data_IF_913542693634
#
_entry.id   IF_913542693634
#
_cell.length_a   1.000
_cell.length_b   1.000
_cell.length_c   1.000
_cell.angle_alpha   90.00
_cell.angle_beta   90.00
_cell.angle_gamma   90.00
#
_symmetry.space_group_name_H-M   'P 1'
#
loop_
_entity.id
_entity.type
_entity.pdbx_description
1 polymer ?
#
# COMPACT_ATOMS: atom_id res chain seq x y z
N UNK A 1 -18.23 11.08 -4.29
CA UNK A 1 -17.80 10.04 -5.35
C UNK A 1 -18.31 9.83 -6.49
N UNK A 2 -17.87 9.51 -7.64
CA UNK A 2 -19.04 8.89 -8.50
C UNK A 2 -18.93 7.38 -8.80
N UNK A 3 -19.67 7.20 -8.93
CA UNK A 3 -20.15 5.36 -9.50
C UNK A 3 -19.05 4.82 -10.49
N UNK A 4 -18.63 5.91 -11.28
CA UNK A 4 -17.61 5.57 -12.47
C UNK A 4 -16.23 5.66 -11.53
N UNK A 5 -16.01 6.26 -10.59
CA UNK A 5 -14.52 6.42 -10.24
C UNK A 5 -14.05 4.66 -9.42
N UNK A 6 -15.30 4.60 -8.44
CA UNK A 6 -15.28 3.11 -7.59
C UNK A 6 -15.79 2.36 -8.67
N UNK A 7 -16.16 1.85 -9.94
CA UNK A 7 -16.02 1.47 -10.57
C UNK A 7 -14.49 0.79 -11.16
N UNK A 8 -13.51 2.04 -12.00
CA UNK A 8 -12.65 2.14 -12.46
C UNK A 8 -11.54 1.04 -11.27
N UNK A 9 -11.73 1.44 -10.01
CA UNK A 9 -10.61 1.15 -8.56
C UNK A 9 -11.17 -0.56 -8.40
N UNK A 10 -12.58 -0.58 -8.93
CA UNK A 10 -13.11 -1.97 -8.50
C UNK A 10 -12.01 -2.79 -9.40
N UNK A 11 -12.16 -2.67 -10.85
CA UNK A 11 -11.13 -3.17 -12.11
C UNK A 11 -9.91 -3.04 -11.95
N UNK A 12 -9.48 -2.39 -11.23
CA UNK A 12 -7.76 -2.26 -10.78
C UNK A 12 -7.65 -3.19 -9.88
N UNK A 13 -8.29 -3.41 -8.81
CA UNK A 13 -8.13 -4.00 -7.92
C UNK A 13 -8.33 -6.28 -8.40
N UNK A 14 -9.24 -5.64 -9.11
CA UNK A 14 -9.59 -7.11 -9.60
C UNK A 14 -8.39 -7.66 -10.88
N UNK A 15 -7.79 -6.40 -11.70
CA UNK A 15 -7.17 -7.48 -12.56
C UNK A 15 -5.66 -7.39 -11.54
N UNK A 16 -5.32 -6.72 -10.45
CA UNK A 16 -4.22 -7.09 -9.72
C UNK A 16 -4.25 -7.89 -8.64
N UNK A 17 -5.24 -8.43 -8.17
CA UNK A 17 -5.56 -9.47 -7.64
C UNK A 17 -5.16 -10.83 -8.39
N UNK A 18 -5.94 -11.20 -9.99
CA UNK A 18 -5.52 -11.67 -10.36
C UNK A 18 -4.01 -12.25 -10.96
N UNK A 19 -3.38 -11.45 -11.33
CA UNK A 19 -1.84 -10.92 -11.63
C UNK A 19 -1.37 -11.86 -9.96
N UNK A 20 -1.58 -11.39 -9.23
CA UNK A 20 -1.23 -12.14 -7.99
C UNK A 20 -1.80 -13.71 -7.62
N UNK A 21 -2.86 -13.56 -8.03
CA UNK A 21 -3.20 -15.40 -7.89
C UNK A 21 -2.46 -16.25 -9.09
N UNK A 22 -2.10 -15.38 -9.67
CA UNK A 22 -2.01 -16.52 -11.13
C UNK A 22 -0.43 -16.38 -11.12
N UNK A 23 0.61 -15.24 -11.67
CA UNK A 23 1.45 -15.55 -11.76
C UNK A 23 2.61 -15.40 -10.09
N UNK A 24 2.18 -14.94 -9.02
CA UNK A 24 2.53 -14.43 -7.64
C UNK A 24 3.32 -13.76 -7.82
N UNK A 25 3.27 -12.75 -9.22
CA UNK A 25 4.62 -11.87 -9.30
C UNK A 25 3.41 -10.54 -9.45
N UNK A 26 2.99 -9.23 -9.47
CA UNK A 26 2.82 -8.42 -9.89
C UNK A 26 3.75 -7.28 -10.41
N UNK A 27 3.77 -6.83 -11.80
CA UNK A 27 4.28 -6.05 -11.93
C UNK A 27 4.41 -4.35 -11.55
N UNK A 28 5.15 -4.26 -10.51
CA UNK A 28 4.90 -2.99 -9.58
C UNK A 28 4.71 -2.10 -9.81
N UNK A 29 5.54 -1.90 -11.38
CA UNK A 29 5.68 -0.10 -11.64
C UNK A 29 4.09 -0.10 -12.20
N UNK A 30 4.29 -0.96 -13.37
CA UNK A 30 2.57 -0.82 -14.08
C UNK A 30 1.30 -0.40 -12.72
N UNK A 31 1.15 -1.72 -11.90
CA UNK A 31 -0.26 -1.83 -11.48
C UNK A 31 -0.22 -1.18 -9.82
N UNK A 32 1.06 -0.32 -9.18
CA UNK A 32 1.24 0.26 -7.66
C UNK A 32 1.69 1.46 -8.26
N UNK A 33 2.82 1.79 -9.02
CA UNK A 33 3.14 3.07 -8.84
C UNK A 33 2.11 3.76 -9.83
N UNK A 34 1.79 3.28 -11.18
CA UNK A 34 0.88 4.53 -11.98
C UNK A 34 0.05 4.87 -11.16
N UNK A 35 -1.13 4.04 -10.73
CA UNK A 35 -2.46 3.94 -10.07
C UNK A 35 -2.12 5.20 -8.78
N UNK A 36 -0.61 5.12 -8.24
CA UNK A 36 -0.69 6.02 -7.39
C UNK A 36 -0.67 7.80 -7.90
N UNK A 37 0.81 7.53 -9.02
CA UNK A 37 0.60 8.75 -9.88
C UNK A 37 -0.28 9.21 -10.45
N UNK A 38 -1.41 8.44 -10.67
CA UNK A 38 -2.89 9.13 -11.37
C UNK A 38 -3.59 9.26 -9.78
N UNK A 39 -3.70 8.93 -8.62
CA UNK A 39 -4.30 9.45 -7.50
C UNK A 39 -3.56 10.82 -7.23
N UNK A 40 -2.38 10.91 -7.15
CA UNK A 40 -1.61 11.84 -6.82
C UNK A 40 -1.92 13.30 -7.96
N UNK A 41 -1.98 13.22 -9.32
CA UNK A 41 -2.38 13.83 -10.56
C UNK A 41 -4.02 14.51 -9.83
N UNK A 42 -4.92 13.29 -9.71
CA UNK A 42 -6.57 13.53 -9.10
C UNK A 42 -6.18 14.62 -8.20
N UNK A 43 -6.01 13.70 -6.89
CA UNK A 43 -5.87 14.97 -5.94
C UNK A 43 -5.10 16.86 -6.22
N UNK A 44 -3.95 17.27 -6.98
CA UNK A 44 -3.89 17.73 -7.57
C UNK A 44 -4.54 18.61 -8.25
N UNK A 45 -5.70 18.30 -9.09
CA UNK A 45 -6.54 18.79 -9.90
C UNK A 45 -7.83 19.15 -9.28
N UNK A 46 -7.54 18.50 -8.31
CA UNK A 46 -9.23 18.63 -6.86
C UNK A 46 -8.45 19.53 -6.20
N UNK A 47 -7.21 20.67 -6.05
CA UNK A 47 -6.65 21.53 -5.61
C UNK A 47 -6.27 20.47 -3.60
N UNK A 48 -5.77 19.52 -3.95
CA UNK A 48 -5.26 18.84 -2.21
C UNK A 48 -3.74 19.05 -3.11
N UNK A 49 -3.08 19.73 -3.23
CA UNK A 49 -1.74 19.89 -3.12
C UNK A 49 -0.53 19.11 -2.20
N UNK A 50 -0.96 19.10 -0.72
CA UNK A 50 -0.68 18.45 0.03
C UNK A 50 -0.35 17.24 0.14
N UNK A 51 -2.06 16.52 0.28
CA UNK A 51 -1.98 15.03 0.20
C UNK A 51 -1.26 14.47 -1.30
N UNK A 52 -1.60 15.02 -2.87
CA UNK A 52 -0.82 15.02 -4.20
C UNK A 52 0.51 14.81 -4.04
N UNK A 53 1.04 15.82 -3.16
CA UNK A 53 2.88 15.69 -2.57
C UNK A 53 3.03 14.62 -1.84
N UNK A 54 2.36 14.38 -0.98
CA UNK A 54 2.31 13.18 -0.16
C UNK A 54 2.49 11.94 -0.93
N UNK A 55 1.25 11.60 -1.79
CA UNK A 55 1.16 10.70 -2.02
C UNK A 55 2.50 10.05 -3.41
N UNK A 56 2.57 11.25 -4.54
CA UNK A 56 3.56 11.73 -4.88
C UNK A 56 4.91 10.95 -4.51
N UNK A 57 5.71 11.08 -3.36
CA UNK A 57 6.74 10.63 -2.59
C UNK A 57 6.65 9.40 -2.25
N UNK A 58 5.56 9.18 -1.69
CA UNK A 58 5.08 7.46 -1.67
C UNK A 58 5.49 6.41 -2.51
N UNK A 59 4.88 7.21 -4.14
CA UNK A 59 4.51 6.70 -5.11
C UNK A 59 6.71 6.47 -5.31
N UNK A 60 7.35 7.69 -5.49
CA UNK A 60 9.03 7.39 -5.38
C UNK A 60 9.47 6.62 -4.18
N UNK A 61 8.97 6.65 -3.19
CA UNK A 61 9.67 6.15 -2.35
C UNK A 61 8.87 4.72 -2.10
N UNK A 62 8.59 4.03 -2.69
CA UNK A 62 8.11 2.45 -2.87
C UNK A 62 9.33 2.03 -3.90
N UNK A 63 9.66 3.08 -5.18
CA UNK A 63 10.47 2.43 -5.99
C UNK A 63 11.83 2.34 -5.66
N UNK A 64 12.12 2.93 -4.22
CA UNK A 64 13.41 3.26 -3.50
C UNK A 64 14.76 2.17 -4.23
N UNK A 65 14.43 1.10 -4.20
CA UNK A 65 15.32 0.14 -4.43
C UNK A 65 16.05 -0.09 -5.92
N UNK A 66 14.85 0.23 -6.99
CA UNK A 66 15.10 0.41 -8.29
C UNK A 66 16.09 1.69 -8.93
N UNK A 67 15.63 2.81 -7.86
CA UNK A 67 16.32 4.10 -7.82
C UNK A 67 17.74 4.39 -7.45
N UNK A 68 18.03 3.54 -5.82
CA UNK A 68 19.08 3.00 -5.55
C UNK A 68 20.19 2.82 -6.31
N UNK A 69 19.88 1.68 -7.47
CA UNK A 69 20.55 1.13 -8.47
C UNK A 69 20.97 1.95 -9.66
N UNK A 70 19.86 2.84 -9.86
CA UNK A 70 20.54 3.86 -10.70
C UNK A 70 20.98 4.63 -10.74
N UNK A 71 21.22 5.43 -9.01
CA UNK A 71 21.62 6.77 -8.96
C UNK A 71 23.13 7.04 -8.41
N UNK A 72 23.93 5.11 -8.02
CA UNK A 72 24.49 5.15 -7.25
C UNK A 72 25.08 5.52 -5.82
N UNK A 73 24.00 6.51 -5.42
CA UNK A 73 23.81 7.64 -4.11
C UNK A 73 22.64 6.61 -3.08
N UNK A 74 22.98 6.97 -1.85
CA UNK A 74 22.90 6.16 -0.94
C UNK A 74 21.25 6.83 -0.58
N UNK A 75 20.44 6.84 -2.04
CA UNK A 75 19.27 7.38 -1.80
C UNK A 75 18.32 6.38 -0.68
N UNK A 76 18.13 5.00 -0.83
CA UNK A 76 17.51 4.35 -0.14
C UNK A 76 17.33 4.48 1.00
N UNK A 77 17.95 5.02 2.32
CA UNK A 77 18.07 5.62 3.55
C UNK A 77 17.27 6.84 3.43
N UNK A 78 17.23 7.69 2.35
CA UNK A 78 16.27 8.77 2.71
C UNK A 78 14.91 8.69 2.07
N UNK A 79 14.84 7.71 0.75
CA UNK A 79 13.25 7.46 0.58
C UNK A 79 12.36 6.72 1.40
N UNK A 80 13.39 5.60 2.48
CA UNK A 80 12.90 5.00 3.46
C UNK A 80 12.22 5.92 4.51
N UNK A 81 12.57 7.28 4.83
CA UNK A 81 11.92 8.23 6.52
C UNK A 81 10.90 9.35 5.68
N UNK A 82 11.51 9.55 4.61
CA UNK A 82 10.67 10.56 3.75
C UNK A 82 8.93 10.30 3.46
N UNK A 83 8.86 9.44 3.64
CA UNK A 83 6.92 9.24 3.39
C UNK A 83 6.65 9.13 4.95
N UNK A 84 7.42 8.52 6.39
CA UNK A 84 6.97 8.71 7.22
C UNK A 84 7.16 10.22 7.73
N UNK A 85 8.41 10.99 7.34
CA UNK A 85 7.84 12.68 7.92
C UNK A 85 7.10 13.02 7.13
N UNK A 86 6.73 12.67 5.84
CA UNK A 86 5.71 13.73 5.16
C UNK A 86 4.18 13.15 5.71
N UNK A 87 4.15 12.09 5.89
CA UNK A 87 3.06 11.73 6.52
C UNK A 87 3.11 12.56 8.22
N UNK A 88 3.66 12.49 8.76
CA UNK A 88 3.30 12.65 9.76
C UNK A 88 3.00 14.61 10.19
N UNK A 89 3.72 15.45 9.24
CA UNK A 89 3.62 16.76 8.71
C UNK A 89 2.45 16.94 8.07
N UNK A 90 1.79 16.03 7.26
CA UNK A 90 0.64 16.40 6.69
C UNK A 90 -0.58 16.06 7.57
N UNK A 91 -0.38 15.27 8.84
CA UNK A 91 -1.16 14.82 10.15
C UNK A 91 -1.52 15.98 10.94
N UNK A 92 -0.04 16.70 11.04
CA UNK A 92 0.12 17.94 11.91
C UNK A 92 -0.62 19.09 11.21
N UNK A 93 -0.62 19.18 9.81
CA UNK A 93 -1.00 20.28 9.26
C UNK A 93 -2.54 20.27 9.44
N UNK A 94 -3.08 19.23 8.58
CA UNK A 94 -4.31 19.11 8.58
C UNK A 94 -5.13 18.29 9.53
N UNK A 95 -4.39 18.12 10.95
CA UNK A 95 -5.65 17.82 12.15
C UNK A 95 -6.01 16.09 11.64
N UNK A 96 -5.39 15.59 10.21
CA UNK A 96 -6.06 14.63 9.82
C UNK A 96 -5.13 13.09 10.19
N UNK A 97 -4.90 12.22 10.84
CA UNK A 97 -4.29 11.47 11.16
C UNK A 97 -4.10 10.12 10.88
N UNK A 98 -5.58 10.16 9.82
CA UNK A 98 -5.81 8.39 9.44
C UNK A 98 -4.46 8.37 7.98
N UNK A 99 -4.16 9.08 7.02
CA UNK A 99 -3.47 8.81 5.82
C UNK A 99 -2.00 8.44 6.58
N UNK A 100 -1.87 9.41 7.82
CA UNK A 100 -0.53 8.89 8.69
C UNK A 100 -0.51 7.35 9.21
N UNK A 101 -1.42 7.23 10.09
CA UNK A 101 -1.76 5.59 10.70
C UNK A 101 -1.46 4.81 9.25
N UNK A 102 -1.99 5.28 7.98
CA UNK A 102 -2.11 3.95 7.15
C UNK A 102 -0.67 3.71 6.08
N UNK A 103 -0.33 4.92 6.17
CA UNK A 103 1.00 4.79 5.25
C UNK A 103 2.04 4.47 6.31
N UNK A 104 2.33 4.34 8.03
CA UNK A 104 3.29 4.27 9.00
C UNK A 104 2.54 2.35 9.02
N UNK A 105 1.60 2.32 9.62
CA UNK A 105 0.87 0.79 9.87
C UNK A 105 1.39 -0.27 8.18
N UNK A 106 1.35 0.28 6.98
CA UNK A 106 1.11 -0.50 6.16
C UNK A 106 2.85 -0.47 5.46
N UNK A 107 3.34 0.39 5.52
CA UNK A 107 4.57 0.40 5.22
C UNK A 107 5.74 -0.23 6.51
N UNK A 108 5.37 -0.26 7.72
CA UNK A 108 6.11 -1.08 8.38
C UNK A 108 5.76 -2.57 8.16
N UNK A 109 4.55 -2.62 8.21
CA UNK A 109 4.37 -4.21 7.84
C UNK A 109 5.02 -4.77 6.46
N UNK A 110 5.46 -3.52 5.54
CA UNK A 110 6.11 -4.12 4.45
C UNK A 110 7.57 -4.04 4.98
N UNK A 111 8.23 -3.52 5.27
CA UNK A 111 9.67 -3.53 5.88
C UNK A 111 10.08 -4.62 7.00
N UNK A 112 8.88 -4.84 7.86
CA UNK A 112 8.64 -6.10 8.69
C UNK A 112 8.47 -7.62 8.08
N UNK A 113 8.45 -7.43 6.73
CA UNK A 113 8.10 -8.65 5.78
C UNK A 113 6.94 -9.52 6.28
N UNK A 114 5.56 -8.57 7.06
CA UNK A 114 4.76 -9.41 7.06
C UNK A 114 3.62 -9.25 5.84
N UNK A 115 3.86 -8.44 5.17
CA UNK A 115 2.65 -8.13 3.61
C UNK A 115 4.23 -8.51 2.56
N UNK A 116 3.64 -8.48 1.12
CA UNK A 116 3.78 -8.39 -0.16
C UNK A 116 4.19 -6.63 0.01
N UNK A 117 5.12 -5.88 -0.66
CA UNK A 117 5.14 -4.51 -1.33
C UNK A 117 3.97 -4.34 -1.73
N UNK A 118 3.49 -4.82 -2.90
CA UNK A 118 2.47 -4.25 -3.37
C UNK A 118 0.95 -4.08 -2.95
N UNK A 119 0.89 -5.29 -1.72
CA UNK A 119 -0.11 -5.45 -0.76
C UNK A 119 -0.08 -4.50 0.02
N UNK A 120 0.87 -3.63 0.54
CA UNK A 120 1.11 -2.73 1.09
C UNK A 120 1.22 -1.41 0.59
N UNK A 121 1.58 -1.15 -0.50
CA UNK A 121 1.27 0.20 -1.32
C UNK A 121 -0.39 0.44 -1.52
N UNK A 122 -0.87 -1.14 -2.23
CA UNK A 122 -2.06 -0.89 -2.83
C UNK A 122 -3.48 -0.16 -1.67
N UNK A 123 -2.94 -0.93 0.00
CA UNK A 123 -3.56 -0.33 0.82
C UNK A 123 -3.75 0.89 1.54
N UNK A 124 -1.83 1.70 0.98
CA UNK A 124 -1.76 3.08 1.04
C UNK A 124 -3.11 3.82 0.22
N UNK A 125 -2.33 3.19 -1.05
CA UNK A 125 -3.69 3.83 -2.38
C UNK A 125 -4.57 4.31 -1.65
N UNK A 126 -5.35 3.21 -1.47
CA UNK A 126 -6.89 2.87 -0.61
C UNK A 126 -6.96 4.31 0.36
N UNK A 127 -6.00 4.12 1.03
CA UNK A 127 -6.54 4.96 2.10
C UNK A 127 -6.16 6.52 1.86
N UNK A 128 -5.36 7.10 1.06
CA UNK A 128 -5.36 7.82 0.09
C UNK A 128 -5.86 8.13 -0.50
N UNK A 129 -6.79 7.60 -1.28
CA UNK A 129 -7.72 8.14 -1.81
C UNK A 129 -9.40 8.35 -0.97
N UNK A 130 -9.33 7.36 0.17
CA UNK A 130 -10.72 7.27 1.43
C UNK A 130 -10.07 7.72 2.40
N UNK A 131 -9.70 8.50 3.01
CA UNK A 131 -8.81 8.50 4.16
C UNK A 131 -10.33 8.21 5.32
N UNK A 132 -10.40 6.76 5.50
CA UNK A 132 -11.49 6.28 6.60
C UNK A 132 -10.82 5.36 7.62
N UNK A 133 -10.49 5.80 9.03
CA UNK A 133 -10.19 4.92 9.91
C UNK A 133 -10.78 3.90 9.82
N UNK A 134 -11.81 3.65 9.39
CA UNK A 134 -12.43 2.21 9.27
C UNK A 134 -11.64 0.98 8.19
N UNK A 135 -11.94 1.84 6.85
CA UNK A 135 -11.07 1.18 5.86
C UNK A 135 -9.80 0.73 6.60
N UNK A 136 -9.02 1.36 6.93
CA UNK A 136 -7.47 0.87 7.93
C UNK A 136 -8.32 -0.02 9.03
N UNK A 137 -8.66 -0.12 9.54
CA UNK A 137 -9.18 -1.03 10.43
C UNK A 137 -9.90 -2.05 9.88
N UNK A 138 -10.77 -2.44 9.08
CA UNK A 138 -11.14 -3.37 7.84
C UNK A 138 -10.06 -4.24 7.45
N UNK A 139 -9.04 -3.29 6.61
CA UNK A 139 -7.82 -4.25 6.32
C UNK A 139 -7.02 -4.64 6.67
N UNK A 140 -6.41 -4.08 7.75
CA UNK A 140 -5.53 -4.72 9.05
C UNK A 140 -6.48 -6.18 9.57
N UNK A 141 -7.28 -5.73 10.07
CA UNK A 141 -8.21 -6.94 10.63
C UNK A 141 -8.24 -7.66 9.62
N UNK A 142 -8.62 -7.86 9.05
CA UNK A 142 -8.79 -8.62 7.76
C UNK A 142 -7.43 -9.60 7.38
N UNK A 143 -6.26 -8.60 7.34
CA UNK A 143 -5.14 -9.07 6.68
C UNK A 143 -4.46 -10.35 8.02
N UNK A 144 -4.48 -9.89 9.25
CA UNK A 144 -4.50 -10.71 10.23
C UNK A 144 -5.34 -12.00 10.73
N UNK A 145 -6.44 -11.84 10.63
CA UNK A 145 -7.22 -12.78 10.23
C UNK A 145 -6.94 -13.87 9.07
N UNK A 146 -6.59 -13.54 7.51
CA UNK A 146 -6.35 -14.37 6.61
C UNK A 146 -4.62 -14.91 7.07
N UNK A 147 -4.26 -14.15 8.16
CA UNK A 147 -2.52 -14.40 8.30
C UNK A 147 -2.43 -15.63 9.54
N UNK A 148 -3.81 -15.27 10.24
CA UNK A 148 -3.84 -16.58 11.51
C UNK A 148 -4.49 -17.98 10.61
N UNK A 149 -5.47 -17.76 10.00
CA UNK A 149 -5.86 -18.85 9.38
C UNK A 149 -4.83 -19.67 8.48
N UNK A 150 -3.35 -19.21 7.94
CA UNK A 150 -3.10 -19.34 6.72
C UNK A 150 -1.92 -20.37 7.76
N UNK A 151 -1.53 -19.60 9.36
CA UNK A 151 -0.87 -20.20 10.17
C UNK A 151 -0.74 -21.17 10.80
N UNK A 152 -2.22 -21.16 10.72
CA UNK A 152 -3.32 -22.44 11.38
C UNK A 152 -2.85 -23.70 10.49
N UNK A 153 -3.23 -23.40 9.25
CA UNK A 153 -3.57 -24.21 8.37
C UNK A 153 -2.02 -25.07 8.33
N UNK A 154 -0.77 -24.14 8.16
CA UNK A 154 0.50 -24.60 8.20
C UNK A 154 1.19 -25.72 9.42
N UNK A 155 0.55 -24.78 10.31
CA UNK A 155 0.67 -25.58 11.88
C UNK A 155 -0.13 -27.14 11.71
N UNK A 156 -1.31 -27.26 11.15
CA UNK A 156 -1.70 -28.42 10.89
C UNK A 156 -0.83 -29.55 9.91
N UNK A 157 -0.64 -28.67 8.87
CA UNK A 157 -0.16 -29.72 7.57
C UNK A 157 1.25 -29.85 7.90
N UNK A 158 2.25 -28.95 8.32
CA UNK A 158 3.66 -29.28 8.39
C UNK A 158 3.89 -29.68 9.40
N UNK A 159 3.56 -28.98 10.96
CA UNK A 159 3.75 -29.03 12.30
C UNK A 159 4.97 -28.37 12.50
N UNK A 160 4.83 -27.33 11.52
CA UNK A 160 5.51 -26.06 11.66
C UNK A 160 5.16 -24.77 11.51
N UNK A 161 5.31 -23.86 12.38
CA UNK A 161 5.14 -22.13 12.39
C UNK A 161 6.21 -21.91 10.91
N UNK A 162 5.64 -21.80 10.12
CA UNK A 162 6.32 -20.99 9.01
C UNK A 162 5.18 -19.65 9.15
N UNK A 163 5.64 -18.70 9.18
CA UNK A 163 5.40 -17.24 8.24
C UNK A 163 5.29 -17.28 7.11
N UNK A 164 4.48 -17.17 6.61
CA UNK A 164 4.44 -17.77 5.18
C UNK A 164 3.78 -15.97 4.41
N UNK A 165 4.54 -15.56 3.33
CA UNK A 165 4.01 -14.40 2.94
C UNK A 165 2.69 -14.50 2.11
N UNK A 166 1.95 -14.05 1.94
CA UNK A 166 0.53 -14.55 2.01
C UNK A 166 -0.06 -13.58 0.80
N UNK A 167 -0.62 -13.89 -0.59
CA UNK A 167 -1.10 -13.10 -1.75
C UNK A 167 -1.92 -12.20 -0.82
N UNK A 168 -1.94 -10.94 -0.65
CA UNK A 168 -2.89 -10.23 0.34
C UNK A 168 -3.98 -9.30 -0.91
N UNK A 169 -3.52 -8.97 -1.92
CA UNK A 169 -4.33 -8.35 -2.58
C UNK A 169 -5.82 -8.87 -2.89
N UNK A 170 -5.77 -9.58 -3.10
CA UNK A 170 -7.52 -10.27 -2.97
C UNK A 170 -7.92 -10.01 -2.20
N UNK A 171 -7.49 -10.39 -0.96
CA UNK A 171 -8.32 -10.15 0.58
C UNK A 171 -8.81 -8.38 0.54
N UNK A 172 -8.59 -7.01 -0.35
CA UNK A 172 -8.52 -6.14 -0.70
C UNK A 172 -9.75 -5.85 -1.24
N UNK A 173 -10.34 -7.28 -2.15
CA UNK A 173 -11.54 -7.16 -3.10
C UNK A 173 -12.79 -7.26 -1.93
N UNK A 174 -13.09 -8.45 -0.45
CA UNK A 174 -13.48 -8.22 0.19
C UNK A 174 -14.50 -6.81 1.34
#
# INVERSE_FOLDING_TARGET
MDIFFLGVIFIWLALVSWFDLRKREVPHTAWVVIPLICVAIYQAVAGDWQLSFLTGMVALASERQRLAKLSELRVDTIFFWIPWLLACLYAAANRNPVGAIAIVAFWAAWELRCWGGADAVTAITLTLIWPDMRLVIAVLVVHAFVALIASLDSLIRERKLRVHQFPGLPLLML
#
